data_IF_376995686111
#
_entry.id   IF_376995686111
#
_cell.length_a   1.000
_cell.length_b   1.000
_cell.length_c   1.000
_cell.angle_alpha   90.00
_cell.angle_beta   90.00
_cell.angle_gamma   90.00
#
_symmetry.space_group_name_H-M   'P 1'
#
loop_
_entity.id
_entity.type
_entity.pdbx_description
1 polymer ?
#
# COMPACT_ATOMS: atom_id res chain seq x y z
N UNK A 1 24.08 -3.38 -6.66
CA UNK A 1 24.18 -5.02 -7.15
C UNK A 1 22.97 -5.58 -6.59
N UNK A 2 21.95 -5.39 -7.16
CA UNK A 2 20.78 -6.74 -6.51
C UNK A 2 20.51 -7.64 -6.28
N UNK A 3 21.12 -8.55 -5.36
CA UNK A 3 21.47 -10.08 -5.39
C UNK A 3 20.28 -10.59 -5.77
N UNK A 4 19.96 -11.40 -6.41
CA UNK A 4 18.32 -12.04 -7.29
C UNK A 4 18.74 -13.04 -6.71
N UNK A 5 17.84 -14.38 -6.31
CA UNK A 5 17.87 -15.78 -5.68
C UNK A 5 17.02 -15.97 -6.62
N UNK A 6 17.59 -17.00 -7.27
CA UNK A 6 16.67 -17.59 -8.13
C UNK A 6 15.45 -18.68 -7.49
N UNK A 7 14.28 -18.90 -7.62
CA UNK A 7 13.23 -19.92 -6.84
C UNK A 7 12.59 -20.71 -8.09
N UNK A 8 13.11 -22.01 -7.40
CA UNK A 8 12.64 -23.01 -8.24
C UNK A 8 11.21 -23.61 -7.78
N UNK A 9 9.56 -23.33 -8.26
CA UNK A 9 8.19 -23.83 -7.42
C UNK A 9 7.73 -24.91 -8.51
N UNK A 10 6.92 -26.12 -7.72
CA UNK A 10 6.05 -26.73 -8.52
C UNK A 10 4.87 -26.53 -8.67
N UNK A 11 3.95 -26.35 -9.35
CA UNK A 11 2.53 -25.48 -9.18
C UNK A 11 1.58 -26.15 -10.54
N UNK A 12 0.43 -26.58 -9.52
CA UNK A 12 -0.82 -27.16 -10.25
C UNK A 12 -0.90 -26.49 -11.50
N UNK A 13 -1.22 -27.67 -12.62
CA UNK A 13 -1.34 -27.00 -13.80
C UNK A 13 -2.26 -26.03 -14.24
N UNK A 14 -3.75 -26.22 -13.15
CA UNK A 14 -5.07 -25.40 -13.29
C UNK A 14 -4.41 -23.72 -13.03
N UNK A 15 -3.62 -23.59 -12.37
CA UNK A 15 -2.66 -22.07 -11.40
C UNK A 15 -2.04 -21.76 -12.95
N UNK A 16 -1.67 -22.55 -13.39
CA UNK A 16 -0.56 -22.05 -14.96
C UNK A 16 -1.24 -21.82 -15.84
N UNK A 17 -2.46 -22.52 -15.78
CA UNK A 17 -3.27 -21.83 -17.03
C UNK A 17 -4.25 -20.74 -16.41
N UNK A 18 -4.46 -20.36 -15.55
CA UNK A 18 -4.76 -19.21 -15.11
C UNK A 18 -3.84 -18.28 -15.19
N UNK A 19 -2.50 -18.19 -14.69
CA UNK A 19 -1.38 -17.14 -14.89
C UNK A 19 -1.04 -16.84 -16.81
N UNK A 20 -1.54 -18.38 -17.07
CA UNK A 20 -1.66 -18.07 -19.10
C UNK A 20 -2.09 -17.10 -19.62
N UNK A 21 -4.02 -16.85 -18.81
CA UNK A 21 -4.98 -16.31 -19.58
C UNK A 21 -4.59 -14.69 -18.70
N UNK A 22 -3.67 -14.38 -18.15
CA UNK A 22 -3.52 -12.87 -17.01
C UNK A 22 -2.11 -12.26 -18.24
N UNK A 23 -1.52 -13.08 -18.88
CA UNK A 23 -0.32 -13.27 -19.68
C UNK A 23 -1.37 -12.83 -20.90
N UNK A 24 -1.94 -13.76 -21.55
CA UNK A 24 -2.70 -13.42 -23.05
C UNK A 24 -3.86 -12.61 -22.77
N UNK A 25 -4.22 -12.15 -21.46
CA UNK A 25 -5.00 -10.20 -21.42
C UNK A 25 -4.09 -9.23 -21.53
N UNK A 26 -2.74 -9.04 -21.68
CA UNK A 26 -1.99 -8.45 -21.79
C UNK A 26 -1.55 -8.03 -20.29
N UNK A 27 -2.05 -8.12 -19.62
CA UNK A 27 -1.77 -7.86 -17.88
C UNK A 27 -0.53 -8.09 -17.07
N UNK A 28 0.06 -8.97 -17.79
CA UNK A 28 1.42 -8.89 -17.52
C UNK A 28 2.20 -9.22 -19.20
N UNK A 29 3.90 -9.19 -18.87
CA UNK A 29 4.30 -9.41 -20.31
C UNK A 29 5.01 -10.45 -20.16
N UNK A 30 5.53 -11.67 -18.57
CA UNK A 30 5.70 -12.77 -18.51
C UNK A 30 4.98 -13.51 -17.03
N UNK A 31 4.60 -14.80 -17.11
CA UNK A 31 4.32 -15.75 -15.94
C UNK A 31 5.03 -15.39 -14.49
N UNK A 32 6.52 -15.09 -15.00
CA UNK A 32 7.05 -14.39 -14.06
C UNK A 32 7.15 -13.20 -13.18
N UNK A 33 6.63 -12.52 -13.97
CA UNK A 33 6.10 -11.25 -13.89
C UNK A 33 5.05 -10.99 -12.61
N UNK A 34 4.00 -12.04 -13.30
CA UNK A 34 2.57 -12.12 -12.45
C UNK A 34 2.85 -12.38 -11.22
N UNK A 35 3.98 -13.49 -11.22
CA UNK A 35 4.33 -14.13 -9.83
C UNK A 35 4.89 -13.41 -9.00
N UNK A 36 5.88 -12.73 -9.86
CA UNK A 36 6.80 -11.57 -8.65
C UNK A 36 5.84 -10.63 -8.32
N UNK A 37 4.56 -9.93 -9.04
CA UNK A 37 3.72 -9.11 -8.21
C UNK A 37 2.92 -9.22 -7.54
N UNK A 38 2.50 -11.24 -7.70
CA UNK A 38 1.72 -11.34 -6.63
C UNK A 38 2.88 -11.91 -5.07
N UNK A 39 3.72 -12.10 -5.22
CA UNK A 39 4.75 -11.84 -4.84
C UNK A 39 4.75 -10.84 -3.27
N UNK A 40 5.11 -10.05 -4.45
CA UNK A 40 5.17 -8.54 -3.64
C UNK A 40 4.18 -8.10 -2.91
N UNK A 41 3.35 -8.44 -3.65
CA UNK A 41 1.65 -7.96 -2.92
C UNK A 41 1.36 -8.60 -2.06
N UNK A 42 1.53 -10.28 -1.82
CA UNK A 42 1.56 -10.58 -0.37
C UNK A 42 2.73 -10.59 0.84
N UNK A 43 3.65 -10.15 0.62
CA UNK A 43 4.52 -9.62 1.00
C UNK A 43 4.24 -8.10 1.72
N UNK A 44 3.76 -7.56 1.47
CA UNK A 44 3.61 -6.19 1.34
C UNK A 44 2.42 -6.31 2.65
N UNK A 45 1.46 -7.62 2.15
CA UNK A 45 0.24 -7.41 2.63
C UNK A 45 0.49 -8.48 4.25
N UNK A 46 1.46 -9.64 4.34
CA UNK A 46 2.18 -9.94 5.42
C UNK A 46 3.07 -9.36 6.28
N UNK A 47 3.87 -8.50 5.79
CA UNK A 47 4.74 -7.84 6.54
C UNK A 47 4.64 -7.06 6.77
N UNK A 48 3.76 -6.61 6.73
CA UNK A 48 3.28 -5.11 7.65
C UNK A 48 3.27 -5.15 9.00
N UNK A 49 4.25 -4.56 9.85
CA UNK A 49 4.21 -4.15 10.93
C UNK A 49 3.22 -5.16 11.89
N UNK A 50 3.40 -5.92 12.82
CA UNK A 50 1.83 -6.24 13.74
C UNK A 50 1.15 -4.92 14.22
N UNK A 51 1.76 -3.76 14.28
CA UNK A 51 1.44 -2.76 14.84
C UNK A 51 1.01 -1.44 13.68
N UNK A 52 1.21 -1.89 12.45
CA UNK A 52 0.56 -1.16 11.69
C UNK A 52 -0.68 -1.86 10.19
N UNK A 53 -1.30 -1.38 10.58
CA UNK A 53 -2.52 -2.02 9.59
C UNK A 53 -2.60 -0.57 8.81
N UNK A 54 -3.06 -1.27 7.40
CA UNK A 54 -3.03 -0.76 6.04
C UNK A 54 -4.51 -0.23 6.16
N UNK A 55 -4.77 0.24 6.04
CA UNK A 55 -6.66 0.71 5.74
C UNK A 55 -6.55 1.25 4.35
N UNK A 56 -7.18 0.64 3.18
CA UNK A 56 -7.85 1.50 1.91
C UNK A 56 -8.87 2.44 2.18
N UNK A 57 -9.06 3.83 1.55
CA UNK A 57 -9.79 4.74 1.83
C UNK A 57 -10.03 5.30 0.86
N UNK A 58 -10.96 5.55 0.10
CA UNK A 58 -11.36 6.27 -0.75
C UNK A 58 -11.44 7.85 -0.57
N UNK A 59 -10.85 9.03 -1.37
CA UNK A 59 -10.54 10.00 -0.70
C UNK A 59 -11.59 10.63 -2.02
N UNK A 60 -11.97 11.88 -2.24
CA UNK A 60 -12.61 12.75 -2.83
C UNK A 60 -11.67 13.36 -3.59
N UNK A 61 -11.71 13.68 -4.50
CA UNK A 61 -10.52 14.64 -5.87
C UNK A 61 -10.07 15.48 -5.61
N UNK A 62 -10.74 16.33 -4.97
CA UNK A 62 -10.87 17.95 -4.10
C UNK A 62 -9.17 17.49 -3.31
N UNK A 63 -9.48 16.76 -2.26
CA UNK A 63 -8.72 16.16 -1.43
C UNK A 63 -7.28 15.66 -1.86
N UNK A 64 -6.94 14.89 -2.58
CA UNK A 64 -6.46 14.27 -3.33
C UNK A 64 -5.10 15.56 -3.34
N UNK A 65 -6.12 16.50 -4.24
CA UNK A 65 -5.12 17.70 -4.57
C UNK A 65 -4.43 18.65 -3.66
N UNK A 66 -5.15 18.30 -2.72
CA UNK A 66 -4.70 19.23 -1.74
C UNK A 66 -3.51 18.48 -0.96
N UNK A 67 -3.47 17.11 -1.07
CA UNK A 67 -2.30 16.72 0.01
C UNK A 67 -1.21 16.99 -1.23
N UNK A 68 -1.91 16.39 -2.70
CA UNK A 68 -0.13 17.00 -3.96
C UNK A 68 0.33 18.37 -3.27
N UNK A 69 -0.51 19.37 -3.15
CA UNK A 69 -0.24 20.72 -2.72
C UNK A 69 0.63 20.63 -1.43
N UNK A 70 0.43 20.11 -0.77
CA UNK A 70 1.08 20.29 0.73
C UNK A 70 2.58 19.37 0.47
N UNK A 71 2.61 17.95 -0.30
CA UNK A 71 4.05 17.42 -1.06
C UNK A 71 4.68 18.49 -1.65
N UNK A 72 4.10 19.38 -2.53
CA UNK A 72 5.10 20.39 -3.60
C UNK A 72 5.42 21.72 -2.67
N UNK A 73 4.79 22.52 -2.03
CA UNK A 73 5.35 22.80 -0.83
C UNK A 73 6.23 22.61 0.53
N UNK A 74 6.41 21.13 0.39
CA UNK A 74 7.56 21.10 1.05
C UNK A 74 7.11 20.71 2.59
N UNK A 75 5.32 20.55 3.15
CA UNK A 75 5.31 20.46 4.19
C UNK A 75 5.50 18.91 4.54
N UNK A 76 4.93 17.95 3.72
CA UNK A 76 4.88 16.99 3.87
C UNK A 76 6.10 15.78 2.92
N UNK A 77 6.89 15.11 3.31
CA UNK A 77 7.76 14.43 2.47
C UNK A 77 6.87 13.47 1.55
N UNK A 78 5.51 12.92 1.55
CA UNK A 78 4.79 12.10 0.70
C UNK A 78 3.17 12.09 1.19
N UNK A 79 2.23 12.44 0.03
CA UNK A 79 0.82 11.99 0.70
C UNK A 79 0.44 11.06 1.84
N UNK A 80 0.93 9.69 1.84
CA UNK A 80 1.20 9.01 3.09
C UNK A 80 1.68 10.00 4.28
N UNK A 81 2.39 10.62 4.55
CA UNK A 81 2.92 11.60 5.31
C UNK A 81 2.02 12.29 5.74
N UNK A 82 1.72 12.88 4.76
CA UNK A 82 0.63 14.54 5.31
C UNK A 82 -0.32 13.63 5.75
N UNK A 83 -1.10 12.09 5.07
CA UNK A 83 -2.16 12.05 5.42
C UNK A 83 -1.70 11.43 7.28
N UNK A 84 -0.81 11.03 7.55
CA UNK A 84 -0.26 10.57 8.71
C UNK A 84 -0.23 11.77 9.84
N UNK A 85 0.16 12.87 9.18
CA UNK A 85 0.16 14.44 10.61
C UNK A 85 -1.12 14.95 10.52
N UNK A 86 -1.92 14.45 9.64
CA UNK A 86 -3.29 15.23 10.00
C UNK A 86 -3.64 14.24 11.07
N UNK A 87 -4.03 13.25 10.63
CA UNK A 87 -4.93 11.89 11.13
C UNK A 87 -4.29 12.11 12.69
N UNK A 88 -2.47 12.23 12.79
CA UNK A 88 -1.80 12.38 13.87
C UNK A 88 -2.88 13.62 14.78
N UNK A 89 -2.40 14.51 14.01
CA UNK A 89 -3.39 15.70 14.90
C UNK A 89 -4.84 15.96 15.68
N UNK A 90 -5.29 14.82 14.67
CA UNK A 90 -6.75 15.18 14.71
C UNK A 90 -6.96 14.04 16.03
N UNK A 91 -6.26 13.02 16.15
CA UNK A 91 -6.14 12.09 16.80
C UNK A 91 -6.04 12.81 18.38
N UNK A 92 -5.08 13.57 18.48
CA UNK A 92 -4.24 14.45 19.58
C UNK A 92 -5.10 14.86 19.92
N UNK A 93 -5.87 15.93 19.60
CA UNK A 93 -6.65 17.24 19.42
C UNK A 93 -7.86 16.05 20.17
N UNK A 94 -8.20 15.75 20.01
CA UNK A 94 -9.75 14.56 20.20
C UNK A 94 -9.48 13.75 21.83
N UNK A 95 -8.51 13.46 21.71
CA UNK A 95 -7.80 12.76 23.03
C UNK A 95 -8.01 13.63 24.17
N UNK A 96 -7.21 15.03 24.00
CA UNK A 96 -6.58 16.29 25.14
C UNK A 96 -8.50 16.55 25.14
N UNK A 97 -9.52 16.94 24.19
CA UNK A 97 -11.03 17.18 24.62
C UNK A 97 -11.45 15.91 25.68
N UNK A 98 -11.42 14.64 25.13
CA UNK A 98 -12.03 13.60 25.95
C UNK A 98 -11.18 13.57 27.23
N UNK A 99 -9.89 13.97 27.52
CA UNK A 99 -9.45 14.22 28.94
C UNK A 99 -10.21 15.57 29.46
N UNK A 100 -10.18 16.42 28.92
CA UNK A 100 -10.94 17.87 29.33
C UNK A 100 -12.07 17.37 29.87
N UNK A 101 -13.08 16.73 28.98
CA UNK A 101 -14.32 16.15 29.72
C UNK A 101 -14.25 15.07 30.53
N UNK A 102 -13.40 15.24 31.20
CA UNK A 102 -13.61 13.58 32.40
C UNK A 102 -13.13 13.93 33.38
N UNK A 103 -12.32 15.66 33.25
CA UNK A 103 -11.72 16.59 35.02
C UNK A 103 -12.94 17.42 35.53
#
# INVERSE_FOLDING_TARGET
>A
MSETERITIRIPSEKVSALNSLVKEGKFPTISDAIRAAIDSFVETHFTPDHIERITVELPKGNVVELECLVKDGDSISIDDAIRNAVREYTRKRITRAMEEMD
#
